data_IF_296186431531
#
_entry.id   IF_296186431531
#
_cell.length_a   1.000
_cell.length_b   1.000
_cell.length_c   1.000
_cell.angle_alpha   90.00
_cell.angle_beta   90.00
_cell.angle_gamma   90.00
#
_symmetry.space_group_name_H-M   'P 1'
#
loop_
_entity.id
_entity.type
_entity.pdbx_description
1 polymer ?
#
# COMPACT_ATOMS: atom_id res chain seq x y z
N UNK A 1 -10.63 24.80 -45.52
CA UNK A 1 -10.29 24.95 -44.04
C UNK A 1 -10.46 23.30 -43.45
N UNK A 2 -9.05 22.67 -43.20
CA UNK A 2 -9.91 21.27 -42.62
C UNK A 2 -10.29 21.50 -41.28
N UNK A 3 -11.14 21.33 -40.23
CA UNK A 3 -11.62 21.21 -39.02
C UNK A 3 -10.66 19.75 -38.18
N UNK A 4 -9.80 20.41 -37.17
CA UNK A 4 -9.23 19.65 -36.41
C UNK A 4 -9.01 19.36 -35.18
N UNK A 5 -9.70 20.78 -34.44
CA UNK A 5 -9.27 20.65 -33.20
C UNK A 5 -10.98 20.14 -32.71
N UNK A 6 -10.71 20.17 -30.84
CA UNK A 6 -12.03 19.72 -29.77
C UNK A 6 -11.99 20.78 -28.96
N UNK A 7 -13.15 21.73 -29.19
CA UNK A 7 -13.39 22.53 -28.51
C UNK A 7 -14.18 22.33 -27.12
N UNK A 8 -13.43 22.66 -25.75
CA UNK A 8 -14.36 22.63 -24.80
C UNK A 8 -14.80 23.93 -23.88
N UNK A 9 -16.25 23.64 -23.92
CA UNK A 9 -16.75 24.78 -23.25
C UNK A 9 -17.29 24.43 -21.82
N UNK A 10 -16.79 25.50 -20.89
CA UNK A 10 -16.61 24.86 -19.68
C UNK A 10 -16.87 26.64 -18.86
N UNK A 11 -17.69 26.59 -17.50
CA UNK A 11 -17.51 27.13 -16.50
C UNK A 11 -15.72 28.00 -16.27
N UNK A 12 -15.87 28.89 -16.18
CA UNK A 12 -14.10 29.37 -15.97
C UNK A 12 -14.65 30.50 -14.60
N UNK A 13 -13.88 29.79 -13.63
CA UNK A 13 -12.52 28.94 -12.97
C UNK A 13 -13.64 27.61 -12.53
N UNK A 14 -14.40 27.66 -12.11
CA UNK A 14 -15.08 26.76 -11.54
C UNK A 14 -15.28 25.15 -11.84
N UNK A 15 -15.12 25.31 -13.24
CA UNK A 15 -14.33 23.63 -14.10
C UNK A 15 -13.38 23.73 -14.44
N UNK A 16 -12.55 24.23 -14.49
CA UNK A 16 -11.10 24.76 -14.96
C UNK A 16 -10.33 23.08 -14.70
N UNK A 17 -10.46 22.87 -13.26
CA UNK A 17 -9.66 21.36 -12.91
C UNK A 17 -10.29 20.02 -13.79
N UNK A 18 -11.14 20.18 -14.11
CA UNK A 18 -12.16 19.24 -14.63
C UNK A 18 -11.82 19.38 -15.99
N UNK A 19 -11.38 20.29 -16.87
CA UNK A 19 -11.11 20.73 -18.07
C UNK A 19 -9.45 20.73 -18.10
N UNK A 20 -8.59 21.09 -17.20
CA UNK A 20 -7.32 20.61 -17.12
C UNK A 20 -6.91 19.49 -17.56
N UNK A 21 -7.56 18.17 -16.27
CA UNK A 21 -7.60 17.35 -17.02
C UNK A 21 -8.23 16.30 -17.72
N UNK A 22 -9.50 16.66 -18.75
CA UNK A 22 -9.48 15.95 -19.97
C UNK A 22 -8.67 16.52 -20.58
N UNK A 23 -8.33 17.88 -20.90
CA UNK A 23 -7.64 18.21 -21.89
C UNK A 23 -6.29 17.37 -21.85
N UNK A 24 -5.96 17.36 -21.18
CA UNK A 24 -4.29 16.25 -20.90
C UNK A 24 -4.61 15.07 -21.63
N UNK A 25 -5.75 14.60 -21.09
CA UNK A 25 -5.83 13.16 -21.66
C UNK A 25 -6.42 12.99 -23.03
N UNK A 26 -6.64 13.69 -23.89
CA UNK A 26 -7.73 14.23 -25.05
C UNK A 26 -6.33 14.45 -26.11
N UNK A 27 -5.10 15.34 -25.66
CA UNK A 27 -4.12 15.35 -26.24
C UNK A 27 -2.91 13.99 -25.98
N UNK A 28 -3.09 13.69 -24.87
CA UNK A 28 -2.29 12.25 -24.80
C UNK A 28 -2.96 11.26 -25.68
N UNK A 29 -4.27 11.30 -25.93
CA UNK A 29 -5.29 10.58 -26.74
C UNK A 29 -4.37 10.67 -28.44
N UNK A 30 -4.00 11.53 -28.57
CA UNK A 30 -3.64 12.08 -30.05
C UNK A 30 -4.69 13.39 -30.95
N UNK A 31 -5.64 13.65 -29.90
CA UNK A 31 -6.44 14.65 -30.05
C UNK A 31 -5.58 16.45 -30.03
N UNK A 32 -6.22 17.00 -30.67
CA UNK A 32 -5.80 18.32 -30.74
C UNK A 32 -6.94 19.25 -30.28
N UNK A 33 -6.52 19.88 -28.52
CA UNK A 33 -7.67 20.27 -28.05
C UNK A 33 -7.67 21.86 -28.29
N UNK A 34 -8.79 22.81 -28.24
CA UNK A 34 -8.59 24.24 -27.96
C UNK A 34 -8.71 24.53 -26.54
N UNK A 35 -8.34 25.31 -25.89
CA UNK A 35 -8.77 25.70 -24.57
C UNK A 35 -8.33 27.60 -24.62
N UNK A 36 -9.34 28.12 -23.52
CA UNK A 36 -9.25 29.60 -23.36
C UNK A 36 -8.01 29.55 -22.14
N UNK A 37 -7.52 28.57 -21.34
CA UNK A 37 -6.40 28.72 -20.35
C UNK A 37 -5.42 30.08 -20.63
N UNK A 38 -4.88 30.69 -21.68
CA UNK A 38 -3.39 30.54 -21.69
C UNK A 38 -3.14 31.28 -23.10
N UNK A 39 -4.06 31.77 -23.89
CA UNK A 39 -3.29 32.13 -25.33
C UNK A 39 -3.94 33.96 -25.89
N UNK A 40 -4.49 34.61 -24.72
CA UNK A 40 -4.65 35.84 -24.78
C UNK A 40 -3.99 37.53 -23.95
N UNK A 41 -3.34 38.17 -24.92
CA UNK A 41 -2.39 38.61 -24.18
C UNK A 41 -3.35 40.06 -24.48
N UNK A 42 -3.43 41.28 -23.34
CA UNK A 42 -4.42 42.44 -23.38
C UNK A 42 -4.51 43.32 -24.25
N UNK A 43 -5.54 43.11 -24.96
CA UNK A 43 -5.47 44.02 -26.35
C UNK A 43 -6.44 43.74 -27.41
N UNK A 44 -6.71 42.08 -27.27
CA UNK A 44 -7.45 41.41 -28.53
C UNK A 44 -9.27 40.98 -28.17
N UNK A 45 -9.93 41.20 -29.13
CA UNK A 45 -11.83 41.46 -29.00
C UNK A 45 -11.60 39.77 -28.69
N UNK A 46 -11.94 39.55 -27.15
CA UNK A 46 -12.20 38.06 -26.77
C UNK A 46 -13.13 37.13 -27.41
N UNK A 47 -14.25 38.14 -28.17
CA UNK A 47 -15.56 36.63 -28.75
C UNK A 47 -14.91 36.52 -30.18
N UNK A 48 -14.27 36.93 -30.91
CA UNK A 48 -14.30 37.02 -32.30
C UNK A 48 -13.51 35.99 -32.23
N UNK A 49 -12.09 35.59 -31.25
CA UNK A 49 -11.57 34.62 -31.55
C UNK A 49 -12.04 32.59 -31.25
N UNK A 50 -12.87 33.27 -30.27
CA UNK A 50 -14.20 31.95 -29.54
C UNK A 50 -15.03 31.76 -30.54
N UNK A 51 -15.50 32.97 -31.49
CA UNK A 51 -16.76 32.25 -32.60
C UNK A 51 -15.46 31.43 -33.83
N UNK A 52 -14.21 32.52 -33.84
CA UNK A 52 -13.63 31.91 -35.13
C UNK A 52 -13.27 30.61 -34.70
N UNK A 53 -12.67 30.07 -33.82
CA UNK A 53 -11.94 28.70 -33.14
C UNK A 53 -13.63 27.66 -33.30
N UNK A 54 -14.57 28.07 -32.81
CA UNK A 54 -15.61 26.99 -32.75
C UNK A 54 -16.30 26.93 -34.32
N UNK A 55 -16.18 28.03 -34.62
CA UNK A 55 -16.83 27.95 -36.10
C UNK A 55 -15.73 27.04 -37.38
N UNK A 56 -14.47 27.77 -37.44
CA UNK A 56 -13.39 27.35 -38.63
C UNK A 56 -12.70 25.80 -38.22
N UNK A 57 -12.43 25.89 -36.63
CA UNK A 57 -11.32 25.24 -36.64
C UNK A 57 -11.41 23.58 -35.53
N UNK A 58 -12.90 23.90 -35.15
CA UNK A 58 -13.45 22.39 -34.57
C UNK A 58 -14.10 21.80 -35.26
N UNK A 59 -13.79 20.45 -35.39
CA UNK A 59 -14.30 19.41 -35.43
C UNK A 59 -15.21 18.65 -35.07
N UNK A 60 -15.48 19.14 -33.17
CA UNK A 60 -16.25 18.39 -32.11
C UNK A 60 -16.42 19.68 -31.09
N UNK A 61 -17.42 19.77 -30.52
CA UNK A 61 -17.31 20.83 -29.65
C UNK A 61 -17.98 19.93 -28.13
N UNK A 62 -17.22 19.80 -27.25
CA UNK A 62 -17.39 19.54 -25.83
C UNK A 62 -18.30 20.63 -25.32
N UNK A 63 -19.88 20.41 -24.86
CA UNK A 63 -20.27 20.96 -23.28
C UNK A 63 -20.05 20.54 -22.42
N UNK A 64 -19.42 21.13 -21.49
CA UNK A 64 -19.70 20.38 -20.10
C UNK A 64 -20.29 21.21 -19.39
N UNK A 65 -21.45 20.70 -19.11
CA UNK A 65 -22.59 20.84 -18.37
C UNK A 65 -22.28 20.45 -16.46
N UNK A 66 -22.23 21.48 -15.91
CA UNK A 66 -22.41 20.98 -14.41
C UNK A 66 -23.79 22.34 -13.69
N UNK A 67 -23.75 22.47 -12.62
CA UNK A 67 -24.85 23.05 -11.84
C UNK A 67 -24.50 24.49 -12.23
N UNK A 68 -23.02 24.86 -12.50
CA UNK A 68 -22.31 26.73 -12.34
C UNK A 68 -22.54 26.62 -13.78
N UNK A 69 -22.08 26.03 -14.69
CA UNK A 69 -21.89 26.04 -16.04
C UNK A 69 -23.13 26.74 -17.14
N UNK A 70 -24.34 26.10 -16.43
CA UNK A 70 -25.87 26.14 -17.39
C UNK A 70 -26.60 27.37 -16.90
N UNK A 71 -26.04 28.57 -15.85
CA UNK A 71 -25.74 29.88 -15.41
C UNK A 71 -25.14 30.94 -15.70
N UNK A 72 -23.78 30.24 -16.66
CA UNK A 72 -23.01 31.38 -16.92
C UNK A 72 -23.33 31.87 -18.52
N UNK A 73 -23.31 33.22 -18.58
CA UNK A 73 -24.09 33.75 -19.74
C UNK A 73 -22.27 33.52 -21.30
N UNK A 74 -21.30 33.44 -20.99
CA UNK A 74 -20.25 32.99 -21.36
C UNK A 74 -20.66 31.32 -22.53
N UNK A 75 -20.75 30.90 -21.99
CA UNK A 75 -21.08 29.27 -21.85
C UNK A 75 -21.83 29.51 -22.82
N UNK A 76 -23.19 29.79 -22.45
CA UNK A 76 -24.64 29.82 -22.58
C UNK A 76 -24.57 30.50 -24.52
N UNK A 77 -23.89 31.25 -24.53
CA UNK A 77 -23.37 31.81 -25.98
C UNK A 77 -22.46 31.59 -26.60
N UNK A 78 -21.52 30.35 -26.29
CA UNK A 78 -20.75 29.44 -27.20
C UNK A 78 -21.52 28.48 -27.31
N UNK A 79 -22.60 27.70 -26.33
CA UNK A 79 -23.51 26.83 -26.84
C UNK A 79 -24.31 27.11 -27.97
N UNK A 80 -24.96 28.63 -27.82
CA UNK A 80 -26.04 28.98 -28.57
C UNK A 80 -25.06 28.71 -29.98
N UNK A 81 -23.90 29.66 -30.43
CA UNK A 81 -23.22 29.01 -31.18
C UNK A 81 -22.49 28.24 -31.80
N UNK A 82 -22.39 26.98 -30.67
CA UNK A 82 -21.68 24.85 -31.25
C UNK A 82 -23.64 24.91 -31.57
N UNK A 83 -24.73 25.28 -31.28
CA UNK A 83 -26.05 24.89 -31.72
C UNK A 83 -26.19 25.17 -33.39
N UNK A 84 -25.78 26.49 -33.54
CA UNK A 84 -25.82 27.31 -34.82
C UNK A 84 -25.23 26.41 -35.89
N UNK A 85 -23.85 25.55 -35.59
CA UNK A 85 -23.30 25.08 -36.16
C UNK A 85 -23.29 23.29 -36.49
N UNK A 86 -24.20 23.11 -35.61
CA UNK A 86 -24.40 21.53 -35.36
C UNK A 86 -25.63 21.53 -36.17
N UNK A 87 -26.67 22.52 -36.77
CA UNK A 87 -27.46 22.62 -37.63
C UNK A 87 -26.68 21.63 -39.12
N UNK A 88 -25.39 22.34 -39.79
CA UNK A 88 -24.82 22.04 -40.65
C UNK A 88 -23.73 21.07 -40.61
N UNK A 89 -23.41 20.79 -39.43
CA UNK A 89 -22.58 19.91 -39.07
C UNK A 89 -22.97 18.62 -38.05
N UNK A 90 -23.69 17.92 -38.75
CA UNK A 90 -24.61 16.84 -37.18
C UNK A 90 -23.43 16.26 -36.95
N UNK A 91 -23.62 16.32 -35.14
CA UNK A 91 -22.76 15.56 -34.27
C UNK A 91 -21.63 16.30 -34.02
N UNK A 92 -21.79 17.42 -33.88
CA UNK A 92 -20.37 18.67 -33.91
C UNK A 92 -20.78 18.76 -32.18
N UNK A 93 -22.01 18.91 -31.54
CA UNK A 93 -21.98 19.13 -30.46
C UNK A 93 -22.28 17.69 -29.35
N UNK A 94 -21.22 17.68 -28.29
CA UNK A 94 -21.22 16.12 -27.28
C UNK A 94 -21.51 16.93 -26.08
N UNK A 95 -22.66 16.48 -25.19
CA UNK A 95 -22.68 17.22 -23.98
C UNK A 95 -21.81 16.19 -23.10
N UNK A 96 -21.35 16.68 -22.05
CA UNK A 96 -20.38 15.98 -20.58
C UNK A 96 -21.36 16.49 -19.71
N UNK A 97 -21.28 15.40 -18.81
CA UNK A 97 -22.00 15.70 -17.37
C UNK A 97 -20.76 15.89 -16.46
N UNK A 98 -20.79 17.34 -15.44
CA UNK A 98 -20.12 17.00 -14.75
C UNK A 98 -20.10 16.50 -13.38
N UNK A 99 -21.57 17.40 -12.95
CA UNK A 99 -21.88 16.75 -11.51
C UNK A 99 -23.62 16.47 -11.51
N UNK A 100 -24.08 16.48 -10.63
CA UNK A 100 -25.25 16.34 -10.35
C UNK A 100 -26.25 16.95 -10.89
N UNK A 101 -25.90 18.10 -11.36
CA UNK A 101 -27.60 18.80 -12.54
C UNK A 101 -27.88 18.42 -13.37
N UNK A 102 -29.74 18.12 -13.15
CA UNK A 102 -29.95 17.31 -13.96
C UNK A 102 -30.69 17.66 -15.37
N UNK A 103 -30.41 16.57 -16.33
CA UNK A 103 -29.99 16.85 -17.99
C UNK A 103 -31.37 16.89 -18.92
N UNK A 104 -32.38 16.84 -17.46
CA UNK A 104 -34.00 17.33 -18.60
C UNK A 104 -34.33 18.56 -18.81
N UNK A 105 -32.63 19.59 -17.80
CA UNK A 105 -33.08 21.09 -17.76
C UNK A 105 -32.72 21.75 -18.65
N UNK A 106 -31.39 20.96 -19.47
CA UNK A 106 -30.82 21.68 -20.93
C UNK A 106 -31.82 22.10 -21.86
N UNK A 107 -31.24 23.16 -22.37
CA UNK A 107 -31.46 24.14 -23.94
C UNK A 107 -32.26 22.49 -24.40
N UNK A 108 -33.26 22.64 -25.15
CA UNK A 108 -33.61 21.66 -26.06
C UNK A 108 -32.96 20.93 -27.63
N UNK A 109 -32.06 22.17 -27.40
CA UNK A 109 -31.16 21.82 -28.41
C UNK A 109 -29.92 21.00 -28.01
N UNK A 110 -29.49 20.94 -27.31
CA UNK A 110 -28.34 19.89 -26.39
C UNK A 110 -29.12 18.69 -25.84
N UNK A 111 -30.53 18.61 -25.25
CA UNK A 111 -31.12 18.05 -24.40
C UNK A 111 -31.64 16.71 -25.36
N UNK A 112 -31.94 17.10 -26.92
CA UNK A 112 -32.14 15.87 -27.71
C UNK A 112 -31.02 15.03 -27.90
N UNK A 113 -29.68 15.15 -27.14
CA UNK A 113 -28.40 14.10 -27.47
C UNK A 113 -28.32 13.45 -26.68
N UNK A 114 -27.86 12.25 -26.97
CA UNK A 114 -27.40 11.25 -25.70
C UNK A 114 -25.87 11.55 -24.97
N UNK A 115 -26.45 11.69 -23.27
CA UNK A 115 -25.17 12.54 -22.72
C UNK A 115 -24.32 11.44 -22.43
N UNK A 116 -22.77 12.13 -21.99
CA UNK A 116 -21.44 11.47 -21.72
C UNK A 116 -21.62 11.71 -20.48
N UNK A 117 -21.90 10.73 -18.85
CA UNK A 117 -21.75 11.05 -17.84
C UNK A 117 -20.42 11.10 -17.03
N UNK A 118 -19.89 12.43 -16.51
CA UNK A 118 -18.60 12.51 -15.96
C UNK A 118 -18.67 12.41 -14.30
N UNK A 119 -19.78 12.08 -13.72
CA UNK A 119 -19.93 12.60 -12.67
C UNK A 119 -19.98 11.09 -11.91
N UNK A 120 -20.42 10.40 -12.47
CA UNK A 120 -20.27 8.88 -11.55
C UNK A 120 -18.76 8.28 -11.71
N UNK A 121 -18.06 8.96 -11.94
CA UNK A 121 -16.15 8.85 -11.98
C UNK A 121 -16.12 9.13 -13.74
N UNK A 122 -14.73 9.80 -13.59
CA UNK A 122 -14.00 10.75 -14.52
C UNK A 122 -13.49 9.69 -15.59
N UNK A 123 -12.99 8.23 -15.15
CA UNK A 123 -12.68 7.61 -16.12
C UNK A 123 -13.80 6.93 -16.96
N UNK A 124 -14.79 6.65 -16.28
CA UNK A 124 -15.70 6.26 -17.55
C UNK A 124 -16.10 7.38 -17.93
N UNK A 125 -16.52 8.09 -18.10
CA UNK A 125 -16.96 9.61 -19.33
C UNK A 125 -15.64 9.26 -20.08
N UNK A 126 -14.47 9.29 -19.71
CA UNK A 126 -13.38 9.37 -20.73
C UNK A 126 -13.52 8.49 -21.90
N UNK A 127 -13.84 6.91 -21.22
CA UNK A 127 -13.49 5.87 -22.12
C UNK A 127 -15.32 6.25 -23.09
N UNK A 128 -16.52 6.18 -22.67
CA UNK A 128 -17.18 6.98 -23.64
C UNK A 128 -16.82 7.60 -24.32
N UNK A 129 -16.64 8.75 -23.76
CA UNK A 129 -15.94 10.09 -24.49
C UNK A 129 -14.88 9.34 -26.35
N UNK A 130 -13.99 8.75 -25.71
CA UNK A 130 -13.02 8.29 -26.48
C UNK A 130 -14.02 7.32 -27.38
N UNK A 131 -14.58 6.16 -27.28
CA UNK A 131 -15.66 5.92 -28.12
C UNK A 131 -16.47 6.58 -29.08
N UNK A 132 -16.81 7.57 -28.44
CA UNK A 132 -17.38 8.27 -29.28
C UNK A 132 -16.74 9.59 -30.30
N UNK A 133 -16.03 9.63 -29.85
CA UNK A 133 -14.84 10.63 -30.96
C UNK A 133 -13.83 9.38 -31.86
N UNK A 134 -14.00 8.34 -31.68
CA UNK A 134 -13.22 7.09 -32.74
C UNK A 134 -14.10 7.00 -33.62
N UNK A 135 -15.61 6.68 -33.32
CA UNK A 135 -17.10 6.39 -33.89
C UNK A 135 -16.88 7.36 -35.02
N UNK A 136 -16.74 8.68 -34.37
CA UNK A 136 -16.86 10.30 -35.06
C UNK A 136 -15.92 10.33 -36.30
N UNK A 137 -14.41 9.50 -36.18
CA UNK A 137 -13.23 9.39 -36.97
C UNK A 137 -12.76 11.00 -36.58
N UNK A 138 -12.80 11.50 -35.82
CA UNK A 138 -12.00 12.99 -35.18
C UNK A 138 -10.51 13.06 -35.57
N UNK A 139 -9.86 13.60 -36.18
CA UNK A 139 -8.29 13.54 -36.60
C UNK A 139 -7.75 13.89 -35.64
N UNK A 140 -6.90 12.56 -35.30
CA UNK A 140 -5.63 12.63 -34.42
C UNK A 140 -4.54 13.54 -34.98
N UNK A 141 -3.12 13.95 -34.53
CA UNK A 141 -2.02 14.23 -34.26
C UNK A 141 -1.49 13.65 -34.75
N UNK A 142 -0.52 12.87 -35.94
CA UNK A 142 0.37 11.31 -36.67
C UNK A 142 1.44 11.64 -35.06
N UNK A 143 1.94 12.22 -34.56
CA UNK A 143 3.02 12.28 -33.80
C UNK A 143 2.79 12.86 -32.43
N UNK A 144 1.66 12.53 -31.33
CA UNK A 144 1.37 12.80 -30.11
C UNK A 144 3.09 12.94 -29.36
N UNK A 145 3.22 14.39 -29.31
CA UNK A 145 4.21 14.94 -27.82
C UNK A 145 3.85 14.63 -26.86
N UNK A 146 3.95 13.51 -25.61
CA UNK A 146 3.40 13.72 -23.96
C UNK A 146 3.96 14.54 -23.49
N UNK A 147 4.96 15.74 -24.20
CA UNK A 147 5.55 16.66 -23.58
C UNK A 147 4.45 18.24 -24.01
N UNK A 148 3.26 17.81 -24.97
CA UNK A 148 2.24 18.97 -24.99
C UNK A 148 1.35 18.91 -24.06
N UNK A 149 1.06 17.96 -23.45
CA UNK A 149 0.47 18.11 -22.29
C UNK A 149 0.46 18.63 -21.34
N UNK A 150 1.47 19.04 -21.47
CA UNK A 150 2.20 19.57 -20.13
C UNK A 150 1.87 21.30 -19.44
N UNK A 151 1.47 21.74 -20.60
CA UNK A 151 0.28 23.09 -20.47
C UNK A 151 -1.11 22.74 -19.56
N UNK A 152 -1.65 22.00 -19.67
CA UNK A 152 -2.34 21.38 -18.90
C UNK A 152 -2.33 21.44 -17.91
N UNK A 153 -1.13 21.18 -16.60
CA UNK A 153 -0.80 20.67 -16.04
C UNK A 153 -0.81 22.37 -14.99
N UNK A 154 -1.68 22.21 -13.43
CA UNK A 154 -1.55 23.33 -12.55
C UNK A 154 0.07 23.37 -12.61
N UNK A 155 0.18 24.75 -12.69
CA UNK A 155 1.85 25.09 -12.57
C UNK A 155 2.38 24.25 -11.21
N UNK A 156 3.21 23.26 -10.94
CA UNK A 156 3.40 23.02 -9.83
C UNK A 156 3.77 23.79 -8.80
N UNK A 157 3.03 23.72 -7.60
CA UNK A 157 3.34 24.83 -6.85
C UNK A 157 4.38 24.64 -6.26
N UNK A 158 4.93 26.32 -6.08
CA UNK A 158 6.49 26.31 -5.17
C UNK A 158 6.60 24.90 -3.89
N UNK A 159 7.65 24.23 -4.05
CA UNK A 159 7.63 23.22 -2.89
C UNK A 159 7.35 21.66 -3.30
N UNK A 160 6.49 21.79 -5.01
CA UNK A 160 6.18 20.30 -5.40
C UNK A 160 7.52 19.42 -5.31
N UNK A 161 7.32 18.15 -4.97
CA UNK A 161 8.13 17.01 -5.05
C UNK A 161 8.34 16.49 -6.80
N UNK A 162 9.72 16.77 -7.49
CA UNK A 162 10.00 16.33 -8.63
C UNK A 162 10.36 15.07 -8.94
N UNK A 163 10.28 14.35 -10.16
CA UNK A 163 11.42 12.88 -10.49
C UNK A 163 12.36 13.37 -10.95
N UNK A 164 13.35 13.11 -10.63
CA UNK A 164 14.73 13.17 -10.83
C UNK A 164 15.35 12.17 -11.56
N UNK A 165 16.62 12.25 -11.92
CA UNK A 165 17.73 10.79 -12.41
C UNK A 165 18.32 10.57 -11.63
N UNK A 166 17.91 11.17 -10.18
CA UNK A 166 18.99 10.93 -9.47
C UNK A 166 18.58 9.21 -8.56
N UNK A 167 19.46 8.39 -8.15
CA UNK A 167 19.67 7.21 -7.92
C UNK A 167 18.56 7.01 -6.45
N UNK A 168 18.15 6.54 -6.22
CA UNK A 168 17.33 6.87 -4.66
C UNK A 168 17.46 5.35 -4.45
N UNK A 169 17.60 4.99 -2.63
CA UNK A 169 17.65 4.19 -1.97
C UNK A 169 16.41 3.77 -1.12
N UNK A 170 16.15 2.90 -1.44
CA UNK A 170 14.49 2.50 -0.59
C UNK A 170 14.84 1.57 0.34
N UNK A 171 14.42 1.83 1.60
CA UNK A 171 14.12 0.75 2.25
C UNK A 171 13.10 0.08 2.61
N UNK A 172 13.09 -1.15 2.95
CA UNK A 172 12.34 -1.91 3.03
C UNK A 172 12.12 -2.64 4.17
N UNK A 173 10.76 -3.16 4.57
CA UNK A 173 10.60 -4.20 5.82
C UNK A 173 11.08 -5.81 5.83
N UNK A 174 11.98 -5.88 4.62
CA UNK A 174 11.99 -7.14 4.25
C UNK A 174 13.44 -7.70 5.44
N UNK A 175 13.64 -8.49 5.98
CA UNK A 175 15.21 -9.17 6.26
C UNK A 175 14.76 -10.26 5.32
N UNK A 176 16.47 -10.60 4.95
CA UNK A 176 17.36 -11.61 4.20
C UNK A 176 17.80 -12.28 5.21
N UNK A 177 17.12 -13.98 4.47
CA UNK A 177 17.37 -15.32 5.32
C UNK A 177 18.78 -15.54 4.83
N UNK A 178 19.57 -15.51 5.80
CA UNK A 178 21.40 -15.57 5.44
C UNK A 178 21.61 -17.35 5.55
N UNK A 179 20.94 -17.81 6.41
CA UNK A 179 20.89 -19.81 6.36
C UNK A 179 19.90 -20.14 6.93
N UNK A 180 19.62 -21.59 6.21
CA UNK A 180 18.68 -22.44 7.11
C UNK A 180 19.62 -23.54 7.37
N UNK A 181 19.22 -24.18 8.38
CA UNK A 181 20.01 -25.72 9.21
C UNK A 181 19.01 -26.61 7.78
N UNK A 182 19.59 -28.11 7.69
CA UNK A 182 19.17 -28.94 7.06
C UNK A 182 17.86 -29.51 7.49
N UNK A 183 16.99 -29.80 6.76
CA UNK A 183 15.26 -30.51 7.57
C UNK A 183 15.93 -32.08 7.58
N UNK A 184 15.28 -32.15 8.48
CA UNK A 184 15.89 -33.57 9.25
C UNK A 184 14.29 -34.50 10.03
N UNK A 185 14.90 -35.67 9.72
CA UNK A 185 13.20 -36.24 10.01
C UNK A 185 13.27 -37.76 11.12
N UNK A 186 12.12 -37.66 11.53
CA UNK A 186 11.74 -39.25 12.63
C UNK A 186 10.76 -39.72 12.27
N UNK A 187 10.73 -41.13 12.41
CA UNK A 187 10.11 -41.55 11.99
C UNK A 187 9.02 -42.07 12.89
N UNK A 188 7.75 -42.14 12.77
CA UNK A 188 6.98 -42.75 14.17
C UNK A 188 6.63 -43.99 14.00
N UNK A 189 7.20 -44.67 14.96
CA UNK A 189 6.63 -46.46 15.26
C UNK A 189 5.90 -46.87 15.96
N UNK A 190 4.98 -45.93 16.55
CA UNK A 190 3.71 -46.48 17.15
C UNK A 190 2.63 -46.01 16.10
N UNK A 191 1.34 -46.82 16.73
CA UNK A 191 -0.32 -46.38 15.97
C UNK A 191 -0.65 -45.40 16.17
N UNK A 192 0.25 -44.23 16.76
CA UNK A 192 -0.69 -42.91 17.38
C UNK A 192 -1.15 -42.46 15.78
N UNK A 193 -2.00 -41.81 16.30
CA UNK A 193 -2.35 -41.04 14.74
C UNK A 193 -2.60 -39.43 14.74
N UNK A 194 -2.18 -38.91 16.16
CA UNK A 194 -2.08 -37.66 16.10
C UNK A 194 -1.24 -37.21 17.25
N UNK A 195 -0.31 -36.36 17.68
CA UNK A 195 1.08 -35.69 18.41
C UNK A 195 0.22 -34.86 19.12
N UNK A 196 0.34 -35.42 20.47
CA UNK A 196 -0.21 -34.54 21.99
C UNK A 196 1.08 -33.32 22.02
N UNK A 197 0.52 -32.18 21.73
CA UNK A 197 1.55 -30.88 22.13
C UNK A 197 1.73 -31.11 23.26
N UNK A 198 3.35 -30.77 23.61
CA UNK A 198 3.61 -30.46 25.03
C UNK A 198 4.71 -29.54 25.04
N UNK A 199 5.14 -28.98 26.29
CA UNK A 199 5.69 -27.94 26.49
C UNK A 199 6.99 -28.12 25.92
N UNK A 200 7.75 -29.72 25.86
CA UNK A 200 8.92 -30.25 25.98
C UNK A 200 8.98 -30.02 23.93
N UNK A 201 8.48 -30.40 23.93
CA UNK A 201 7.61 -30.42 22.02
C UNK A 201 7.80 -29.46 21.27
N UNK A 202 6.63 -28.33 22.14
CA UNK A 202 7.35 -26.93 21.35
C UNK A 202 7.84 -26.33 21.85
N UNK A 203 8.91 -26.75 21.96
CA UNK A 203 10.16 -26.48 22.62
C UNK A 203 11.03 -26.05 21.13
N UNK A 204 10.90 -26.45 20.27
CA UNK A 204 11.66 -26.77 19.00
C UNK A 204 10.61 -26.42 17.74
N UNK A 205 10.58 -26.13 16.87
CA UNK A 205 9.58 -25.94 15.44
C UNK A 205 9.84 -27.23 14.98
N UNK A 206 8.81 -27.58 14.77
CA UNK A 206 8.62 -29.02 13.95
C UNK A 206 7.00 -29.29 13.44
N UNK A 207 6.70 -29.89 12.44
CA UNK A 207 5.19 -30.33 11.82
C UNK A 207 5.65 -31.92 11.38
N UNK A 208 3.99 -32.61 11.40
CA UNK A 208 3.71 -33.52 10.63
C UNK A 208 3.84 -33.79 9.18
N UNK A 209 4.45 -34.88 9.05
CA UNK A 209 3.90 -35.73 7.50
C UNK A 209 4.05 -37.03 7.24
N UNK A 210 2.81 -37.52 7.08
CA UNK A 210 2.82 -38.82 7.30
C UNK A 210 3.04 -39.86 8.49
N UNK A 211 3.85 -40.70 8.54
CA UNK A 211 3.94 -41.09 9.37
C UNK A 211 5.62 -41.04 10.17
N UNK A 212 6.08 -39.49 10.02
CA UNK A 212 7.36 -38.69 10.53
C UNK A 212 7.05 -37.31 11.26
N UNK A 213 7.62 -37.07 11.71
CA UNK A 213 7.89 -35.58 12.01
C UNK A 213 9.67 -35.16 11.36
N UNK A 214 9.01 -33.76 11.39
CA UNK A 214 10.07 -32.82 10.07
C UNK A 214 10.31 -31.88 10.59
N UNK A 215 11.50 -31.32 11.11
CA UNK A 215 11.80 -29.94 11.44
C UNK A 215 13.17 -29.69 11.13
N UNK A 216 13.81 -28.45 11.78
CA UNK A 216 15.12 -28.19 11.66
C UNK A 216 16.49 -28.39 12.71
N UNK A 217 15.49 -28.55 13.66
CA UNK A 217 16.56 -30.19 14.68
C UNK A 217 16.42 -30.98 13.99
N UNK A 218 18.13 -31.33 15.23
CA UNK A 218 18.78 -32.73 14.91
C UNK A 218 17.64 -33.76 14.93
N UNK A 219 17.70 -34.75 14.42
CA UNK A 219 16.79 -36.03 14.58
C UNK A 219 17.06 -36.60 16.15
N UNK A 220 18.27 -36.71 16.70
CA UNK A 220 18.30 -36.76 18.25
C UNK A 220 16.96 -35.93 19.12
N UNK A 221 17.45 -34.22 18.62
CA UNK A 221 16.61 -33.67 19.33
C UNK A 221 14.52 -34.10 18.84
N UNK A 222 14.44 -33.76 18.03
CA UNK A 222 13.26 -34.67 17.53
C UNK A 222 13.09 -35.66 18.52
N UNK A 223 13.84 -37.04 18.28
CA UNK A 223 13.14 -37.65 19.55
C UNK A 223 13.28 -37.86 20.71
N UNK A 224 14.21 -36.80 21.60
CA UNK A 224 14.43 -36.43 22.49
C UNK A 224 12.90 -35.83 22.87
N UNK A 225 12.63 -35.03 22.09
CA UNK A 225 11.92 -33.93 22.53
C UNK A 225 10.39 -34.53 22.30
N UNK A 226 10.25 -35.73 22.03
CA UNK A 226 8.64 -36.25 21.53
C UNK A 226 8.51 -37.52 22.01
N UNK A 227 10.13 -37.96 23.51
CA UNK A 227 9.98 -38.89 23.73
C UNK A 227 8.66 -39.26 24.97
N UNK A 228 7.87 -38.15 25.14
CA UNK A 228 6.86 -38.36 26.18
C UNK A 228 5.51 -38.29 25.11
N UNK A 229 5.07 -37.77 24.34
CA UNK A 229 4.19 -37.96 23.29
C UNK A 229 4.29 -39.50 22.22
N UNK A 230 5.34 -39.46 21.65
CA UNK A 230 5.56 -40.28 20.88
C UNK A 230 7.05 -41.05 20.95
N UNK A 231 6.83 -42.77 20.23
CA UNK A 231 8.09 -43.26 19.76
C UNK A 231 8.42 -43.12 18.64
N UNK A 232 9.26 -42.40 18.68
CA UNK A 232 10.14 -42.05 17.52
C UNK A 232 11.95 -42.48 16.83
N UNK A 233 12.15 -43.11 15.53
CA UNK A 233 13.73 -43.26 15.66
C UNK A 233 14.06 -42.29 14.09
N UNK A 234 15.36 -42.08 14.49
CA UNK A 234 16.18 -40.83 13.67
C UNK A 234 15.54 -41.53 12.32
N UNK A 235 15.63 -40.67 11.18
CA UNK A 235 15.71 -40.87 9.80
C UNK A 235 16.91 -39.62 9.11
N UNK A 236 16.63 -39.91 7.61
CA UNK A 236 17.14 -39.11 6.88
C UNK A 236 16.95 -38.09 6.65
N UNK A 237 17.62 -36.77 6.83
CA UNK A 237 17.70 -35.57 6.30
C UNK A 237 17.93 -34.81 4.78
N UNK A 238 17.42 -33.77 4.28
CA UNK A 238 17.31 -33.18 3.20
C UNK A 238 17.96 -31.80 3.24
N UNK A 239 18.42 -31.11 2.17
CA UNK A 239 19.34 -29.93 2.44
C UNK A 239 18.10 -29.16 2.10
N UNK A 240 18.15 -27.89 3.14
CA UNK A 240 16.86 -26.84 2.77
C UNK A 240 16.62 -26.45 1.47
N UNK A 241 17.92 -25.82 0.64
CA UNK A 241 17.82 -25.44 -0.20
C UNK A 241 17.31 -26.07 -1.45
N UNK A 242 17.91 -27.22 -1.26
CA UNK A 242 17.62 -28.56 -2.56
C UNK A 242 15.97 -28.54 -2.03
N UNK A 243 15.51 -28.93 -0.78
CA UNK A 243 14.08 -28.53 -0.51
C UNK A 243 13.06 -27.65 -0.95
N UNK A 244 13.12 -26.28 -0.64
CA UNK A 244 12.73 -25.29 -1.14
C UNK A 244 12.44 -25.44 -2.38
N UNK A 245 13.74 -25.29 -3.24
CA UNK A 245 13.54 -25.38 -5.12
C UNK A 245 13.10 -26.52 -5.56
N UNK A 246 13.56 -27.71 -5.49
CA UNK A 246 12.92 -28.88 -6.35
C UNK A 246 12.26 -29.65 -5.34
N UNK A 247 11.70 -29.65 -4.24
CA UNK A 247 11.05 -30.68 -3.51
C UNK A 247 11.96 -31.58 -3.09
N UNK A 248 11.59 -32.45 -2.28
CA UNK A 248 12.01 -33.64 -1.91
C UNK A 248 10.92 -34.94 -1.39
N UNK A 249 11.11 -36.26 -1.63
CA UNK A 249 10.71 -37.08 -1.40
C UNK A 249 10.95 -37.60 0.06
N UNK A 250 10.03 -37.62 1.18
CA UNK A 250 9.69 -37.70 2.28
C UNK A 250 8.85 -38.89 2.99
N UNK A 251 9.40 -40.08 3.63
CA UNK A 251 8.81 -41.30 3.53
C UNK A 251 8.39 -41.81 2.20
N UNK A 252 7.05 -41.80 1.82
CA UNK A 252 6.68 -42.09 1.00
C UNK A 252 5.75 -41.64 -0.27
N UNK A 253 6.01 -40.31 0.25
CA UNK A 253 5.36 -39.29 -0.66
C UNK A 253 6.19 -38.25 -0.91
N UNK A 254 6.24 -37.45 -2.53
CA UNK A 254 6.94 -36.39 -2.99
C UNK A 254 6.18 -35.00 -2.25
N UNK A 255 6.88 -34.32 -1.73
CA UNK A 255 6.56 -32.92 -1.64
C UNK A 255 7.10 -32.34 -2.82
N UNK A 256 6.28 -31.33 -3.03
CA UNK A 256 6.81 -30.73 -4.52
C UNK A 256 7.15 -29.31 -3.65
N UNK A 257 8.15 -28.31 -4.69
CA UNK A 257 8.60 -27.27 -4.43
C UNK A 257 7.60 -26.15 -3.29
N UNK A 258 5.86 -26.01 -3.80
CA UNK A 258 5.67 -24.88 -3.25
C UNK A 258 4.93 -25.42 -2.57
N UNK A 259 4.60 -26.68 -1.86
CA UNK A 259 4.20 -27.15 -0.59
C UNK A 259 5.61 -27.26 0.66
N UNK A 260 6.51 -27.38 -0.11
CA UNK A 260 8.24 -27.15 0.74
C UNK A 260 8.00 -25.98 1.14
N UNK A 261 8.16 -25.03 0.40
CA UNK A 261 8.25 -23.51 0.65
C UNK A 261 7.23 -23.42 2.04
N UNK A 262 5.85 -23.46 2.10
CA UNK A 262 4.75 -23.55 3.00
C UNK A 262 5.70 -23.91 4.36
N UNK A 263 6.15 -25.62 4.17
CA UNK A 263 6.53 -26.00 5.23
C UNK A 263 7.74 -25.55 5.86
N UNK A 264 8.87 -25.13 5.18
CA UNK A 264 10.02 -24.43 5.46
C UNK A 264 9.55 -23.13 6.43
N UNK A 265 8.85 -22.10 5.68
CA UNK A 265 8.12 -20.93 6.02
C UNK A 265 7.16 -21.47 7.74
N UNK A 266 6.54 -22.49 7.46
CA UNK A 266 5.98 -22.72 8.98
C UNK A 266 7.42 -23.13 10.23
N UNK A 267 8.19 -23.73 10.01
CA UNK A 267 8.99 -23.73 10.65
C UNK A 267 9.66 -22.45 10.81
N UNK A 268 10.18 -21.58 9.69
CA UNK A 268 10.83 -20.24 10.31
C UNK A 268 9.76 -19.31 11.13
N UNK A 269 8.46 -19.73 10.88
CA UNK A 269 7.44 -19.03 11.75
C UNK A 269 7.54 -19.35 13.70
N UNK A 270 8.02 -20.41 13.42
CA UNK A 270 7.67 -21.50 14.88
C UNK A 270 8.92 -21.19 15.50
N UNK A 271 10.43 -21.04 14.58
CA UNK A 271 11.19 -20.38 15.37
C UNK A 271 11.62 -19.04 15.95
N UNK A 272 10.48 -18.32 14.91
CA UNK A 272 10.70 -16.62 15.26
C UNK A 272 9.99 -16.69 16.64
N UNK A 273 8.76 -17.48 16.82
CA UNK A 273 7.94 -16.95 18.05
C UNK A 273 8.51 -18.16 19.08
N UNK A 274 9.27 -18.83 18.98
CA UNK A 274 10.33 -19.25 20.01
C UNK A 274 10.82 -18.45 20.69
N UNK A 275 11.84 -17.98 19.97
CA UNK A 275 13.00 -17.19 19.78
C UNK A 275 12.35 -15.70 20.64
N UNK A 276 11.17 -14.75 19.92
CA UNK A 276 10.76 -13.45 20.56
C UNK A 276 10.20 -13.80 22.18
N UNK A 277 9.27 -15.02 22.23
CA UNK A 277 8.72 -15.62 23.79
C UNK A 277 10.27 -15.30 24.67
N UNK A 278 11.53 -16.12 24.18
CA UNK A 278 12.04 -16.56 25.10
C UNK A 278 12.83 -14.99 25.19
N UNK A 279 12.83 -14.19 24.29
CA UNK A 279 13.52 -12.80 24.46
C UNK A 279 12.10 -11.66 25.47
N UNK A 280 11.60 -12.12 25.86
CA UNK A 280 10.50 -11.49 26.44
C UNK A 280 9.70 -10.49 25.85
N UNK A 281 9.35 -11.21 24.48
CA UNK A 281 8.15 -10.07 24.04
C UNK A 281 7.04 -10.63 24.44
N UNK A 282 6.08 -9.70 24.49
CA UNK A 282 4.80 -10.00 24.17
C UNK A 282 3.87 -10.52 22.96
N UNK A 283 3.09 -11.51 23.31
CA UNK A 283 2.55 -12.16 21.82
C UNK A 283 1.17 -11.59 21.64
N UNK A 284 0.73 -11.41 20.58
CA UNK A 284 -1.18 -11.26 20.47
C UNK A 284 -1.72 -11.53 19.15
N UNK A 285 -2.55 -12.33 19.41
CA UNK A 285 -3.05 -12.96 18.17
C UNK A 285 -4.12 -12.53 17.55
N UNK A 286 -3.95 -11.58 15.97
CA UNK A 286 -4.89 -10.97 15.34
C UNK A 286 -5.88 -11.53 15.05
N UNK A 287 -7.73 -11.30 14.64
CA UNK A 287 -8.70 -11.67 14.34
C UNK A 287 -8.44 -12.66 12.98
N UNK A 288 -7.22 -12.36 12.16
CA UNK A 288 -6.82 -13.39 11.28
C UNK A 288 -5.83 -14.79 11.58
N UNK A 289 -5.81 -15.18 12.93
CA UNK A 289 -4.41 -16.25 13.58
C UNK A 289 -3.29 -15.87 13.58
N UNK A 290 -2.68 -14.63 13.17
CA UNK A 290 -1.71 -14.02 13.05
C UNK A 290 -1.13 -14.04 14.33
N UNK A 291 0.18 -14.27 14.75
CA UNK A 291 0.74 -13.40 16.00
C UNK A 291 1.56 -12.60 15.66
N UNK A 292 1.65 -11.53 16.41
CA UNK A 292 2.28 -10.05 16.17
C UNK A 292 3.30 -10.44 18.23
N UNK A 293 4.45 -9.48 18.05
CA UNK A 293 5.50 -10.03 18.96
C UNK A 293 5.25 -8.16 19.39
N UNK A 294 4.86 -7.81 20.76
CA UNK A 294 4.99 -6.11 20.84
C UNK A 294 6.11 -5.98 22.01
N UNK A 295 6.35 -5.16 22.04
CA UNK A 295 7.49 -4.40 22.63
C UNK A 295 7.08 -4.44 24.12
N UNK A 296 7.26 -5.24 25.23
CA UNK A 296 6.63 -4.85 26.84
C UNK A 296 7.44 -4.01 27.46
N UNK A 297 6.84 -2.67 28.22
CA UNK A 297 7.94 -1.90 29.39
C UNK A 297 8.97 -2.59 29.99
N UNK A 298 8.85 -4.00 30.40
CA UNK A 298 9.55 -4.37 31.19
C UNK A 298 10.80 -4.46 30.60
N UNK A 299 11.06 -5.46 28.89
CA UNK A 299 11.34 -5.62 28.21
C UNK A 299 12.62 -4.06 27.74
N UNK A 300 11.77 -2.96 28.09
CA UNK A 300 12.70 -1.80 27.54
C UNK A 300 13.18 -1.07 28.92
N UNK A 301 12.92 -1.57 30.22
CA UNK A 301 13.45 -1.40 31.32
C UNK A 301 12.42 -0.01 31.83
N UNK A 302 11.22 0.03 31.40
CA UNK A 302 10.25 1.10 31.71
C UNK A 302 9.45 1.13 30.65
N UNK A 303 8.09 2.21 31.27
CA UNK A 303 7.06 2.51 29.98
C UNK A 303 8.13 3.98 29.47
N UNK A 304 7.75 3.73 28.00
CA UNK A 304 8.39 5.07 27.33
C UNK A 304 9.62 5.11 27.20
N UNK A 305 10.55 4.42 27.89
CA UNK A 305 11.93 3.98 27.73
C UNK A 305 12.20 4.03 26.57
N UNK A 306 13.57 4.58 25.68
CA UNK A 306 13.59 4.82 24.39
C UNK A 306 15.00 4.03 24.34
N UNK A 307 14.83 2.78 22.96
CA UNK A 307 15.59 1.50 22.56
C UNK A 307 16.70 2.77 21.24
N UNK A 308 17.95 2.48 21.67
CA UNK A 308 18.92 2.90 20.65
C UNK A 308 19.00 2.04 19.65
N UNK A 309 18.75 3.02 18.32
CA UNK A 309 19.58 2.11 17.13
C UNK A 309 19.79 2.80 15.60
N UNK A 310 20.55 1.99 14.88
CA UNK A 310 20.94 2.72 13.77
C UNK A 310 20.29 3.04 12.74
N UNK A 311 20.02 4.36 12.02
CA UNK A 311 18.74 4.55 10.92
C UNK A 311 19.67 4.21 9.52
N UNK A 312 18.95 4.67 8.65
CA UNK A 312 18.97 4.37 7.36
C UNK A 312 20.48 5.37 6.55
N UNK A 313 20.96 6.18 7.51
CA UNK A 313 21.75 7.27 7.27
C UNK A 313 23.02 7.16 8.04
N UNK A 314 22.87 5.93 8.72
CA UNK A 314 23.75 5.60 9.27
C UNK A 314 24.02 6.36 10.99
N UNK A 315 23.05 7.14 11.03
CA UNK A 315 23.88 7.85 12.51
C UNK A 315 22.73 6.90 13.52
N UNK A 316 22.89 6.84 15.20
CA UNK A 316 22.32 6.53 15.56
C UNK A 316 21.40 7.34 16.66
N UNK A 317 19.99 6.87 16.87
CA UNK A 317 19.29 7.18 17.27
C UNK A 317 18.11 6.68 18.57
N UNK A 318 16.98 7.26 18.56
CA UNK A 318 16.50 6.20 19.66
C UNK A 318 15.11 6.45 19.89
N UNK A 319 14.34 5.75 20.09
CA UNK A 319 12.20 5.76 19.74
C UNK A 319 11.90 4.67 20.77
N UNK A 320 11.24 5.15 21.27
CA UNK A 320 10.13 4.32 22.32
C UNK A 320 9.55 3.46 21.53
N UNK A 321 9.44 2.23 22.05
CA UNK A 321 8.20 0.96 21.33
C UNK A 321 7.15 0.71 22.49
N UNK A 322 6.92 1.51 23.23
CA UNK A 322 5.67 1.63 24.05
C UNK A 322 5.25 2.71 24.87
N UNK A 323 4.53 2.95 25.10
CA UNK A 323 4.26 3.99 26.09
C UNK A 323 2.59 4.47 26.17
N UNK A 324 2.35 5.36 26.72
CA UNK A 324 0.91 5.59 27.68
C UNK A 324 0.61 7.10 26.71
N UNK A 325 -0.56 6.90 25.61
CA UNK A 325 -1.14 8.04 25.74
C UNK A 325 -2.43 8.39 26.73
N UNK A 326 -1.92 9.81 26.58
CA UNK A 326 -2.68 10.48 27.83
C UNK A 326 -3.91 10.85 26.91
N UNK A 327 -4.17 11.37 26.05
CA UNK A 327 -5.22 11.79 25.06
C UNK A 327 -6.47 10.54 25.11
N UNK A 328 -5.66 9.42 24.67
CA UNK A 328 -6.63 8.43 24.10
C UNK A 328 -7.05 7.37 25.42
N UNK A 329 -6.32 7.64 26.91
CA UNK A 329 -5.91 7.38 27.92
C UNK A 329 -5.67 5.53 28.00
N UNK A 330 -4.82 5.48 27.07
CA UNK A 330 -4.75 4.12 26.83
C UNK A 330 -3.18 3.61 26.74
N UNK A 331 -2.52 2.53 26.81
CA UNK A 331 -1.25 2.32 26.80
C UNK A 331 -1.04 1.37 25.12
N UNK A 332 -0.17 1.65 25.10
CA UNK A 332 0.30 1.23 23.84
C UNK A 332 2.03 0.72 23.65
N UNK A 333 1.80 -0.68 22.79
CA UNK A 333 3.11 -1.24 22.34
C UNK A 333 2.85 -1.38 21.09
N UNK A 334 4.39 -0.99 20.25
CA UNK A 334 4.74 -1.65 19.18
C UNK A 334 5.00 -2.73 18.90
N UNK A 335 4.50 -3.82 17.53
CA UNK A 335 4.37 -4.99 18.05
C UNK A 335 5.03 -5.17 16.06
N UNK A 336 5.42 -6.30 15.89
CA UNK A 336 5.53 -6.97 14.37
C UNK A 336 5.26 -8.51 14.45
N UNK A 337 4.02 -8.43 13.22
CA UNK A 337 4.30 -9.72 12.68
C UNK A 337 5.06 -10.41 11.53
N UNK A 338 5.82 -11.00 11.17
CA UNK A 338 6.17 -11.81 10.67
C UNK A 338 5.70 -12.86 9.53
N UNK A 339 6.27 -12.70 8.30
CA UNK A 339 5.75 -13.91 7.22
C UNK A 339 7.33 -14.00 5.91
N UNK A 340 7.31 -15.62 6.23
CA UNK A 340 8.68 -15.59 5.95
C UNK A 340 7.97 -15.87 4.35
N UNK A 341 8.97 -15.74 3.38
CA UNK A 341 8.71 -15.93 2.00
C UNK A 341 9.76 -16.16 1.42
N UNK A 342 10.11 -17.69 0.70
CA UNK A 342 10.95 -18.53 -0.03
C UNK A 342 11.09 -18.62 -1.63
N UNK A 343 10.58 -17.38 -2.04
CA UNK A 343 10.83 -17.28 -3.82
C UNK A 343 11.83 -15.91 -3.35
N UNK A 344 12.65 -15.96 -4.83
CA UNK A 344 14.06 -15.53 -4.57
C UNK A 344 13.18 -14.07 -4.53
N UNK A 345 13.85 -13.31 -3.84
CA UNK A 345 14.92 -13.27 -2.70
C UNK A 345 14.02 -13.96 -1.37
N UNK A 346 14.91 -15.18 -0.89
CA UNK A 346 14.28 -15.78 0.29
C UNK A 346 14.46 -14.52 1.43
N UNK A 347 13.06 -14.05 1.83
CA UNK A 347 13.13 -13.28 3.23
C UNK A 347 12.05 -13.32 4.47
N UNK A 348 12.68 -12.50 5.29
CA UNK A 348 10.95 -12.48 6.37
C UNK A 348 10.34 -10.88 5.92
N UNK A 349 8.97 -10.90 5.84
CA UNK A 349 8.23 -9.81 5.59
C UNK A 349 8.01 -8.94 6.66
N UNK A 350 8.60 -8.13 7.47
CA UNK A 350 7.53 -7.31 8.93
C UNK A 350 6.91 -6.90 8.54
N UNK A 351 5.37 -6.94 9.42
CA UNK A 351 4.15 -6.46 9.40
C UNK A 351 3.78 -5.08 11.19
N UNK A 352 4.29 -4.13 10.60
CA UNK A 352 4.08 -3.56 11.62
C UNK A 352 2.48 -3.26 12.38
N UNK A 353 2.65 -3.15 13.34
CA UNK A 353 1.35 -2.48 14.05
C UNK A 353 1.53 -2.29 15.33
N UNK A 354 0.64 -1.47 15.79
CA UNK A 354 0.58 -1.58 17.59
C UNK A 354 -0.55 -2.37 18.36
N UNK A 355 -0.47 -2.61 19.52
CA UNK A 355 -1.50 -3.76 20.37
C UNK A 355 -1.73 -1.91 21.38
N UNK A 356 -2.54 -2.10 21.71
CA UNK A 356 -3.25 -1.91 22.58
C UNK A 356 -3.18 -2.86 24.12
N UNK A 357 -2.90 -2.15 25.30
CA UNK A 357 -3.13 -2.58 26.12
C UNK A 357 -3.57 -1.98 26.88
N UNK A 358 -4.18 -2.60 28.36
CA UNK A 358 -4.26 -2.41 29.82
C UNK A 358 -3.40 -2.12 30.56
N UNK A 359 -3.45 -1.64 31.93
CA UNK A 359 -2.83 -1.05 32.81
C UNK A 359 -1.68 -2.32 33.35
N UNK A 360 -1.69 -3.71 33.40
CA UNK A 360 -1.28 -4.91 33.63
C UNK A 360 -0.73 -4.97 32.59
N UNK A 361 -0.43 -4.59 31.18
CA UNK A 361 0.18 -4.84 30.15
C UNK A 361 -0.13 -5.87 29.04
N UNK A 362 -1.97 -6.31 29.27
CA UNK A 362 -2.28 -7.31 28.58
C UNK A 362 -3.21 -6.45 27.39
N UNK A 363 -2.81 -7.17 26.06
CA UNK A 363 -3.60 -6.59 25.00
C UNK A 363 -4.99 -6.24 25.73
N UNK A 364 -6.07 -5.02 25.36
CA UNK A 364 -7.01 -5.21 25.05
C UNK A 364 -8.37 -6.43 24.60
N UNK A 365 -8.91 -6.77 25.36
CA UNK A 365 -10.05 -7.62 25.28
C UNK A 365 -10.88 -7.48 24.31
N UNK A 366 -11.08 -6.27 23.49
CA UNK A 366 -12.10 -5.67 22.98
C UNK A 366 -11.80 -5.29 21.52
N UNK A 367 -11.81 -6.04 20.70
CA UNK A 367 -11.34 -5.69 19.06
C UNK A 367 -11.63 -4.65 18.22
N UNK A 368 -13.09 -4.31 18.49
CA UNK A 368 -13.31 -2.80 17.82
C UNK A 368 -12.93 -2.22 18.31
N UNK A 369 -12.50 -1.57 19.76
CA UNK A 369 -12.05 -0.99 20.36
C UNK A 369 -10.74 -0.52 20.18
N UNK A 370 -10.01 -1.66 20.17
CA UNK A 370 -8.50 -1.80 19.78
C UNK A 370 -8.13 -1.11 18.26
N UNK A 371 -9.07 -1.58 17.70
CA UNK A 371 -8.89 -1.45 16.05
C UNK A 371 -9.49 0.20 16.00
N UNK A 372 -10.47 0.45 16.95
CA UNK A 372 -10.47 2.49 16.57
C UNK A 372 -9.54 3.56 17.00
N UNK A 373 -9.29 2.58 18.02
CA UNK A 373 -7.98 3.26 18.68
C UNK A 373 -6.49 3.13 17.83
N UNK A 374 -5.87 2.57 17.40
CA UNK A 374 -5.27 2.40 16.57
C UNK A 374 -5.49 3.07 15.05
N UNK A 375 -6.23 3.15 14.67
CA UNK A 375 -6.78 3.42 13.49
C UNK A 375 -6.10 5.66 13.66
N UNK A 376 -6.96 5.83 14.68
CA UNK A 376 -7.13 7.54 15.53
C UNK A 376 -5.82 7.61 15.96
N UNK A 377 -5.09 6.70 16.48
CA UNK A 377 -4.00 7.05 17.21
C UNK A 377 -2.85 7.36 16.44
N UNK A 378 -2.59 6.62 14.90
CA UNK A 378 -1.21 6.16 13.71
C UNK A 378 -1.78 7.07 12.72
N UNK A 379 -3.19 8.18 12.93
CA UNK A 379 -3.44 9.30 11.78
C UNK A 379 -2.30 9.70 11.31
N UNK A 380 -1.15 10.27 11.79
CA UNK A 380 -0.33 10.79 11.33
C UNK A 380 0.44 10.96 11.48
N UNK A 381 0.99 9.51 11.08
CA UNK A 381 1.73 8.21 11.33
C UNK A 381 2.55 7.70 10.25
N UNK A 382 3.57 8.33 9.45
CA UNK A 382 4.31 8.42 7.93
C UNK A 382 5.04 7.64 8.32
N UNK A 383 6.01 7.45 7.21
CA UNK A 383 6.92 5.82 6.67
C UNK A 383 8.69 6.39 7.42
N UNK A 384 8.42 7.20 8.02
CA UNK A 384 10.01 7.87 8.74
C UNK A 384 9.60 6.91 10.27
N UNK A 385 8.40 7.86 10.72
CA UNK A 385 8.17 7.10 12.08
C UNK A 385 7.47 5.64 12.33
N UNK A 386 7.29 4.83 11.07
CA UNK A 386 7.15 3.81 11.02
C UNK A 386 8.40 3.15 10.70
N UNK A 387 9.31 3.71 10.07
CA UNK A 387 10.86 3.04 9.55
C UNK A 387 11.94 3.37 11.39
N UNK A 388 11.20 4.18 11.61
CA UNK A 388 11.99 4.57 13.35
C UNK A 388 11.79 3.33 14.11
N UNK A 389 10.29 2.98 14.27
CA UNK A 389 9.75 1.79 15.32
C UNK A 389 10.75 0.89 14.85
N UNK A 390 10.56 0.05 13.47
CA UNK A 390 10.56 -1.16 12.90
C UNK A 390 11.96 -1.29 13.09
N UNK A 391 13.11 -0.32 13.21
CA UNK A 391 14.63 -0.50 13.38
C UNK A 391 15.31 -0.29 14.87
N UNK A 392 14.28 0.19 15.39
CA UNK A 392 14.07 0.19 17.28
C UNK A 392 14.03 -1.08 17.61
N UNK A 393 12.78 -1.85 16.89
CA UNK A 393 12.57 -3.27 17.54
C UNK A 393 13.41 -3.98 16.86
N UNK A 394 14.09 -3.92 15.57
CA UNK A 394 15.23 -4.68 15.04
C UNK A 394 16.25 -4.52 16.24
N UNK A 395 16.56 -3.99 16.53
CA UNK A 395 18.22 -3.35 17.71
C UNK A 395 17.55 -4.13 18.58
N UNK A 396 16.56 -3.99 19.52
CA UNK A 396 16.17 -4.93 20.35
C UNK A 396 16.40 -6.57 20.37
N UNK A 397 15.67 -6.89 19.19
CA UNK A 397 15.39 -8.23 18.73
C UNK A 397 16.83 -9.13 18.39
N UNK A 398 17.72 -8.06 17.71
CA UNK A 398 19.17 -8.43 17.45
C UNK A 398 19.91 -8.87 18.55
N UNK A 399 19.42 -7.91 19.81
CA UNK A 399 20.20 -7.57 20.54
C UNK A 399 21.69 -6.53 20.72
N UNK A 400 21.37 -5.90 19.24
CA UNK A 400 22.35 -4.89 18.68
C UNK A 400 23.56 -5.76 17.52
N UNK A 401 23.21 -6.74 17.69
CA UNK A 401 23.62 -7.82 16.45
C UNK A 401 23.55 -7.26 14.91
N UNK A 402 24.41 -7.63 14.01
CA UNK A 402 24.14 -7.77 12.88
C UNK A 402 22.49 -8.97 12.32
N UNK A 403 22.67 -10.21 12.89
CA UNK A 403 22.24 -11.29 12.68
C UNK A 403 21.36 -11.41 13.55
N UNK A 404 19.86 -12.13 13.59
CA UNK A 404 19.06 -12.24 14.23
C UNK A 404 19.26 -14.02 14.22
N UNK A 405 19.09 -14.72 15.37
CA UNK A 405 20.04 -16.12 15.68
C UNK A 405 18.72 -16.78 15.63
N UNK A 406 17.77 -17.28 15.65
CA UNK A 406 16.57 -18.23 15.98
C UNK A 406 16.87 -19.81 16.42
N UNK A 407 17.42 -20.24 17.48
CA UNK A 407 17.51 -21.39 17.63
C UNK A 407 16.29 -22.33 17.60
N UNK A 408 16.57 -23.67 17.02
CA UNK A 408 15.69 -24.64 16.60
C UNK A 408 15.71 -26.19 17.42
N UNK A 409 17.26 -25.95 17.94
CA UNK A 409 17.08 -27.05 18.91
C UNK A 409 18.95 -27.24 18.99
N UNK A 410 19.67 -28.40 19.26
CA UNK A 410 21.06 -28.10 19.76
C UNK A 410 22.17 -28.26 18.75
N UNK A 411 22.63 -26.90 18.56
CA UNK A 411 23.57 -26.35 18.09
C UNK A 411 22.74 -25.89 16.65
N UNK A 412 21.72 -25.86 16.50
CA UNK A 412 21.14 -25.33 15.63
C UNK A 412 20.25 -23.90 15.41
N UNK A 413 20.31 -22.82 14.22
CA UNK A 413 19.42 -21.53 14.18
C UNK A 413 19.27 -21.47 12.69
N UNK A 414 18.30 -20.81 12.62
CA UNK A 414 17.79 -20.06 11.59
C UNK A 414 18.76 -18.50 11.52
N UNK A 415 19.52 -18.34 10.70
CA UNK A 415 19.74 -17.17 10.93
C UNK A 415 19.63 -16.10 9.82
N UNK A 416 18.84 -14.78 10.19
CA UNK A 416 18.35 -13.54 9.08
C UNK A 416 18.81 -12.32 9.94
N UNK A 417 18.92 -11.43 8.85
CA UNK A 417 19.64 -10.46 8.90
C UNK A 417 19.03 -9.78 9.74
N UNK A 418 19.84 -8.55 10.54
CA UNK A 418 19.05 -7.47 11.83
C UNK A 418 18.62 -5.81 10.70
N UNK A 419 18.66 -6.06 9.99
CA UNK A 419 19.02 -4.69 9.10
C UNK A 419 18.02 -4.94 7.64
N UNK A 420 16.76 -4.44 7.38
CA UNK A 420 16.32 -4.63 6.01
C UNK A 420 17.24 -4.34 4.78
N UNK A 421 16.41 -5.62 4.01
CA UNK A 421 17.07 -4.96 2.28
C UNK A 421 16.73 -3.71 1.88
N UNK A 422 17.84 -3.07 1.04
CA UNK A 422 18.07 -1.91 0.28
C UNK A 422 17.57 -2.22 -1.01
N UNK A 423 17.03 -1.26 -1.45
CA UNK A 423 16.83 -1.32 -2.86
C UNK A 423 17.51 -0.25 -3.71
N UNK A 424 17.74 0.07 -4.53
CA UNK A 424 18.24 0.80 -5.25
C UNK A 424 17.45 1.33 -6.56
N UNK A 425 16.56 2.55 -6.48
CA UNK A 425 15.87 2.58 -7.99
C UNK A 425 16.20 3.71 -8.84
N UNK A 426 16.55 3.50 -9.76
CA UNK A 426 17.49 3.78 -10.78
C UNK A 426 17.06 5.88 -11.21
N UNK A 427 15.75 6.04 -10.69
CA UNK A 427 15.24 7.30 -10.50
C UNK A 427 14.90 7.68 -8.78
N UNK A 428 14.61 8.98 -8.53
CA UNK A 428 14.30 9.44 -7.39
C UNK A 428 13.25 10.75 -7.28
N UNK A 429 12.92 11.35 -6.00
CA UNK A 429 12.69 12.11 -6.04
C UNK A 429 13.57 13.62 -5.73
N UNK A 430 12.98 14.73 -5.65
CA UNK A 430 13.57 16.17 -5.34
C UNK A 430 14.46 16.42 -3.90
N UNK A 431 12.89 15.81 -3.26
CA UNK A 431 13.28 15.45 -1.50
C UNK A 431 14.12 14.74 -1.27
N UNK A 432 15.49 14.29 -1.79
CA UNK A 432 16.19 13.47 -1.35
C UNK A 432 16.98 13.32 0.18
N UNK A 433 16.34 14.32 0.76
CA UNK A 433 16.88 14.15 2.26
C UNK A 433 15.96 13.18 2.61
N UNK A 434 16.08 12.28 3.63
CA UNK A 434 15.70 11.33 4.19
C UNK A 434 14.61 11.86 5.77
N UNK A 435 13.73 11.81 5.17
CA UNK A 435 12.46 12.35 6.18
C UNK A 435 12.70 11.92 7.91
N UNK A 436 13.11 12.20 8.43
CA UNK A 436 13.57 12.13 9.67
C UNK A 436 12.41 12.39 10.63
N UNK A 437 11.70 11.38 10.93
CA UNK A 437 10.80 11.22 12.75
C UNK A 437 12.16 12.08 13.56
N UNK A 438 11.50 13.36 13.71
CA UNK A 438 12.15 14.10 15.25
C UNK A 438 11.18 13.91 16.12
N UNK A 439 10.15 12.66 16.64
CA UNK A 439 9.97 12.61 17.64
C UNK A 439 9.60 13.06 18.41
N UNK A 440 8.40 13.91 17.94
CA UNK A 440 7.39 14.68 18.77
C UNK A 440 6.95 13.34 20.03
N UNK A 441 7.36 13.38 21.37
CA UNK A 441 6.72 12.69 22.22
C UNK A 441 5.06 13.38 22.45
N UNK A 442 5.11 14.31 22.41
CA UNK A 442 3.60 14.75 21.94
C UNK A 442 2.71 14.94 20.82
N UNK A 443 1.81 13.79 20.62
CA UNK A 443 0.58 13.61 19.54
C UNK A 443 0.73 16.01 19.15
N UNK A 444 0.54 15.81 18.13
CA UNK A 444 0.57 17.07 16.86
C UNK A 444 -0.80 17.58 17.59
N UNK A 445 -0.86 18.55 18.00
CA UNK A 445 -1.81 19.59 18.43
C UNK A 445 -2.31 19.55 16.87
N UNK A 446 -2.98 18.82 16.33
CA UNK A 446 -4.04 18.91 15.18
C UNK A 446 -5.66 18.94 16.20
N UNK A 447 -5.68 20.51 16.11
CA UNK A 447 -7.02 20.84 16.34
C UNK A 447 -8.23 20.61 15.11
N UNK A 448 -8.08 20.07 14.78
CA UNK A 448 -9.34 18.57 13.58
C UNK A 448 -10.20 18.19 14.71
N UNK A 449 -10.89 19.38 14.83
CA UNK A 449 -12.94 18.84 15.71
C UNK A 449 -12.81 17.36 15.88
N UNK A 450 -12.80 16.82 16.87
CA UNK A 450 -13.95 15.25 16.51
C UNK A 450 -15.31 15.43 16.33
N UNK A 451 -15.36 15.29 14.59
CA UNK A 451 -16.66 14.14 14.14
C UNK A 451 -16.13 13.13 14.00
N UNK A 452 -16.60 12.54 15.20
CA UNK A 452 -16.74 10.99 14.99
C UNK A 452 -17.39 10.70 13.89
N UNK A 453 -17.28 10.38 12.47
CA UNK A 453 -17.40 9.93 11.33
C UNK A 453 -17.75 8.46 11.29
N UNK A 454 -17.72 8.20 12.27
CA UNK A 454 -17.99 6.49 12.83
C UNK A 454 -19.85 6.65 13.27
N UNK A 455 -20.86 6.13 12.63
CA UNK A 455 -22.24 6.37 12.68
C UNK A 455 -22.12 4.79 13.38
N UNK A 456 -22.86 5.25 14.82
CA UNK A 456 -22.80 4.48 15.57
C UNK A 456 -24.25 4.05 15.06
N UNK A 457 -24.38 3.07 14.21
CA UNK A 457 -25.51 2.12 13.82
C UNK A 457 -25.50 0.87 13.23
N UNK A 458 -25.05 0.19 14.10
CA UNK A 458 -25.64 -1.63 14.13
C UNK A 458 -25.02 -2.35 15.10
N UNK A 459 -25.79 -2.29 16.27
CA UNK A 459 -25.13 -3.28 17.29
C UNK A 459 -26.77 -3.30 17.99
N UNK A 460 -28.09 -3.55 17.59
CA UNK A 460 -29.15 -4.04 18.13
C UNK A 460 -29.35 -5.21 17.76
N UNK A 461 -29.10 -6.04 17.56
CA UNK A 461 -29.79 -7.55 18.49
C UNK A 461 -28.97 -8.69 18.26
#
# INVERSE_FOLDING_TARGET
MTRESIFISHATPEDSGFVRWLGARLELAGYSVWHDLGRLKGGDQFWDKIEGAIRNDSFRFLAVVSTVAVDKQGVKDEWALAQTVEKSLPGFVIPLRLDKYDFSLLPIGIHRKNVIDFANGWHKGLAALLDTLNDANVPKVASPDPRSARHWLAEMKEGAILHTQSKESLDSTWLRVVSLPPIETARILGSEREIKVTDINRAIPWFEHEDRIVGFAKASDLVSNMSKSVMLKASAGVDSTMFIQSGATIGDKHVDAREARKRVANLVRQAWELAMEAKGFGAHEQAGGRKVFYVTPELTKGRGEKVAFLDVDGRKRRKALNGRSERKKANWCYAVGMVPQFDEPWRIELRSTIVFTDDDGKPLDAPARAHRLRMSFCRSWWNDRWRGFLRAFLALASGGEAEIKLPVGSGREVVVMATPIMFSSPVGLSDLAPAIDDDPTDEPDEGLDEADDFDDEEVAQ
#
